data_IF_075453878969
#
_entry.id   IF_075453878969
#
_cell.length_a   1.000
_cell.length_b   1.000
_cell.length_c   1.000
_cell.angle_alpha   90.00
_cell.angle_beta   90.00
_cell.angle_gamma   90.00
#
_symmetry.space_group_name_H-M   'P 1'
#
loop_
_entity.id
_entity.type
_entity.pdbx_description
1 polymer ?
#
# COMPACT_ATOMS: atom_id res chain seq x y z
N UNK A 1 6.93 1.77 16.00
CA UNK A 1 6.63 3.33 15.76
C UNK A 1 6.44 3.64 14.49
N UNK A 2 6.18 2.64 13.88
CA UNK A 2 5.52 3.37 12.33
C UNK A 2 4.04 3.09 12.26
N UNK A 3 3.17 3.15 13.67
CA UNK A 3 2.08 3.38 13.77
C UNK A 3 0.51 4.81 14.24
N UNK A 4 1.72 5.76 13.65
CA UNK A 4 1.28 7.57 13.71
C UNK A 4 1.37 8.19 12.29
N UNK A 5 1.71 7.97 11.21
CA UNK A 5 1.57 8.24 10.14
C UNK A 5 0.64 8.22 9.59
N UNK A 6 -0.15 6.95 9.04
CA UNK A 6 -1.11 6.29 8.29
C UNK A 6 -2.48 6.42 8.82
N UNK A 7 -3.03 7.54 9.79
CA UNK A 7 -4.17 7.19 10.18
C UNK A 7 -4.70 8.27 9.88
N UNK A 8 -4.60 8.71 8.89
CA UNK A 8 -5.97 9.67 8.42
C UNK A 8 -6.17 10.43 6.84
N UNK A 9 -6.40 8.61 6.84
CA UNK A 9 -7.25 8.74 5.30
C UNK A 9 -8.40 8.51 5.20
N UNK A 10 -9.32 9.18 4.90
CA UNK A 10 -10.48 8.60 4.21
C UNK A 10 -11.28 10.01 3.81
N UNK A 11 -12.38 10.22 2.82
CA UNK A 11 -13.54 10.69 2.70
C UNK A 11 -14.25 10.18 2.98
N UNK A 12 -15.08 11.47 3.32
CA UNK A 12 -16.57 10.87 4.06
C UNK A 12 -17.39 10.83 2.98
N UNK A 13 -18.20 9.80 2.65
CA UNK A 13 -19.19 9.65 1.83
C UNK A 13 -20.71 9.47 2.58
N UNK A 14 -21.41 10.54 2.71
CA UNK A 14 -22.37 10.42 3.72
C UNK A 14 -24.05 10.28 2.55
N UNK A 15 -24.28 9.07 2.42
CA UNK A 15 -25.66 8.60 2.68
C UNK A 15 -26.74 9.36 2.55
N UNK A 16 -27.25 10.44 2.01
CA UNK A 16 -28.65 11.29 2.47
C UNK A 16 -29.71 10.13 3.48
N UNK A 17 -29.89 9.52 4.45
CA UNK A 17 -30.26 9.23 4.31
C UNK A 17 -31.99 10.55 4.87
N UNK A 18 -33.14 9.82 4.02
CA UNK A 18 -34.15 10.51 4.12
C UNK A 18 -34.86 10.57 6.00
N UNK A 19 -35.25 11.95 6.59
CA UNK A 19 -35.60 12.68 7.14
C UNK A 19 -37.16 12.07 7.72
N UNK A 20 -37.54 10.64 8.08
CA UNK A 20 -38.61 10.56 8.32
C UNK A 20 -38.93 10.58 9.85
N UNK A 21 -39.60 11.48 10.23
CA UNK A 21 -39.86 11.77 11.95
C UNK A 21 -40.32 10.53 12.34
N UNK A 22 -39.71 10.45 13.64
CA UNK A 22 -40.71 9.24 14.50
C UNK A 22 -40.43 9.50 16.16
N UNK A 23 -41.52 9.68 16.37
CA UNK A 23 -42.25 10.49 17.80
C UNK A 23 -41.30 9.83 18.79
N UNK A 24 -40.97 10.61 19.86
CA UNK A 24 -40.53 9.87 21.16
C UNK A 24 -41.71 9.30 22.17
N UNK A 25 -41.06 8.77 22.72
CA UNK A 25 -41.76 8.30 24.17
C UNK A 25 -40.85 8.35 25.26
N UNK A 26 -41.20 9.43 26.88
CA UNK A 26 -40.40 9.35 27.52
C UNK A 26 -40.43 8.24 28.49
N UNK A 27 -39.31 7.81 29.36
CA UNK A 27 -39.22 7.62 31.20
C UNK A 27 -38.97 5.97 30.71
N UNK A 28 -37.40 5.96 31.67
CA UNK A 28 -37.20 5.07 32.40
C UNK A 28 -36.07 5.74 33.45
N UNK A 29 -35.81 5.24 34.48
CA UNK A 29 -35.00 5.75 35.37
C UNK A 29 -33.47 5.14 35.23
N UNK A 30 -32.44 5.81 35.42
CA UNK A 30 -31.20 4.85 35.64
C UNK A 30 -30.88 4.43 36.98
N UNK A 31 -30.95 3.28 37.48
CA UNK A 31 -29.87 2.92 38.68
C UNK A 31 -28.85 3.01 37.96
N UNK A 32 -27.63 2.95 39.09
CA UNK A 32 -26.47 2.54 39.22
C UNK A 32 -26.03 1.32 39.64
N UNK A 33 -24.78 0.60 38.99
CA UNK A 33 -24.67 -0.98 39.80
C UNK A 33 -23.65 -0.78 41.09
N UNK A 34 -23.50 -1.19 42.09
CA UNK A 34 -22.47 -1.29 42.79
C UNK A 34 -21.51 -2.19 42.87
N UNK A 35 -20.26 -1.87 43.13
CA UNK A 35 -18.90 -2.75 43.46
C UNK A 35 -19.64 -4.08 43.73
N UNK A 36 -18.75 -5.28 43.31
CA UNK A 36 -18.88 -6.88 43.75
C UNK A 36 -17.12 -7.10 44.05
N UNK A 37 -16.95 -7.56 44.72
CA UNK A 37 -15.31 -8.83 45.73
C UNK A 37 -14.97 -10.09 44.62
N UNK A 38 -13.87 -10.20 44.54
CA UNK A 38 -12.96 -11.47 43.58
C UNK A 38 -14.06 -12.95 44.57
N UNK A 39 -14.32 -13.65 43.65
CA UNK A 39 -14.58 -15.26 43.92
C UNK A 39 -13.12 -16.20 43.64
N UNK A 40 -13.09 -16.68 44.24
CA UNK A 40 -11.92 -17.61 44.46
C UNK A 40 -11.98 -18.77 43.11
N UNK A 41 -10.95 -18.79 42.60
CA UNK A 41 -10.72 -20.30 41.89
C UNK A 41 -10.86 -21.62 42.33
N UNK A 42 -11.85 -22.48 41.32
CA UNK A 42 -11.92 -23.71 41.70
C UNK A 42 -11.82 -24.46 40.60
N UNK A 43 -10.83 -25.32 40.58
CA UNK A 43 -10.56 -26.19 39.76
C UNK A 43 -11.62 -26.81 39.01
N UNK A 44 -11.81 -26.98 37.40
CA UNK A 44 -12.51 -27.50 36.51
C UNK A 44 -11.60 -29.20 36.34
N UNK A 45 -12.54 -30.64 36.58
CA UNK A 45 -12.61 -31.81 36.91
C UNK A 45 -12.92 -31.99 34.97
N UNK A 46 -12.21 -32.75 34.44
CA UNK A 46 -12.13 -33.49 32.84
C UNK A 46 -13.40 -34.26 32.92
N UNK A 47 -14.47 -33.53 32.17
CA UNK A 47 -15.85 -34.33 31.96
C UNK A 47 -15.38 -34.51 30.81
N UNK A 48 -16.27 -36.17 30.31
CA UNK A 48 -16.18 -36.64 29.04
C UNK A 48 -17.60 -36.17 27.94
N UNK A 49 -17.48 -36.50 26.60
CA UNK A 49 -17.57 -36.36 25.34
C UNK A 49 -19.51 -36.04 25.79
N UNK A 50 -19.65 -35.30 25.25
CA UNK A 50 -21.27 -34.68 25.02
C UNK A 50 -21.39 -34.22 23.76
N UNK A 51 -21.55 -34.55 22.75
CA UNK A 51 -22.38 -34.44 21.48
C UNK A 51 -22.61 -33.23 21.45
N UNK A 52 -22.30 -32.29 20.30
CA UNK A 52 -22.86 -31.43 20.64
C UNK A 52 -23.98 -31.62 18.87
N UNK A 53 -25.59 -30.93 19.53
CA UNK A 53 -26.25 -31.11 18.29
C UNK A 53 -25.93 -30.23 16.74
N UNK A 54 -26.41 -31.48 15.48
CA UNK A 54 -26.15 -30.86 14.20
C UNK A 54 -26.57 -29.69 13.92
N UNK A 55 -25.08 -29.29 13.75
CA UNK A 55 -24.59 -27.48 13.16
C UNK A 55 -25.55 -28.08 11.40
N UNK A 56 -26.61 -27.11 11.13
CA UNK A 56 -27.26 -27.55 9.69
C UNK A 56 -25.92 -27.05 8.95
N UNK A 57 -25.39 -27.88 8.00
CA UNK A 57 -24.77 -27.24 7.11
C UNK A 57 -24.75 -26.24 6.22
N UNK A 58 -23.87 -25.21 6.52
CA UNK A 58 -24.03 -23.92 5.54
C UNK A 58 -23.45 -24.42 3.99
N UNK A 59 -24.64 -24.36 3.62
CA UNK A 59 -24.36 -24.44 2.02
C UNK A 59 -23.20 -23.94 1.54
N UNK A 60 -22.31 -24.61 1.21
CA UNK A 60 -21.07 -24.57 0.35
C UNK A 60 -21.26 -23.77 -0.26
N UNK A 61 -21.25 -22.09 -0.53
CA UNK A 61 -21.55 -21.09 -1.57
C UNK A 61 -20.16 -21.86 -2.48
N UNK A 62 -20.30 -22.45 -3.28
CA UNK A 62 -19.69 -22.64 -4.72
C UNK A 62 -19.39 -21.56 -5.04
N UNK A 63 -18.66 -20.36 -5.58
CA UNK A 63 -18.33 -19.72 -6.29
C UNK A 63 -18.99 -19.86 -7.95
N UNK A 64 -20.01 -18.24 -8.14
CA UNK A 64 -20.79 -18.62 -9.29
C UNK A 64 -19.96 -19.05 -10.79
N UNK A 65 -19.32 -19.75 -11.31
CA UNK A 65 -18.92 -19.57 -12.75
C UNK A 65 -19.66 -18.98 -13.37
N UNK A 66 -19.55 -17.54 -13.25
CA UNK A 66 -20.08 -16.35 -13.93
C UNK A 66 -19.11 -16.08 -15.46
N UNK A 67 -19.20 -16.89 -15.99
CA UNK A 67 -19.63 -16.69 -17.97
C UNK A 67 -18.04 -16.08 -17.82
N UNK A 68 -17.40 -16.62 -18.95
CA UNK A 68 -16.48 -16.24 -19.93
C UNK A 68 -15.09 -14.91 -19.83
N UNK A 69 -14.10 -15.25 -19.24
CA UNK A 69 -12.90 -14.95 -19.15
C UNK A 69 -12.61 -14.28 -20.62
N UNK A 70 -12.08 -12.63 -20.44
CA UNK A 70 -12.10 -12.07 -21.54
C UNK A 70 -10.51 -12.62 -21.78
N UNK A 71 -10.39 -13.10 -22.83
CA UNK A 71 -9.01 -13.75 -23.23
C UNK A 71 -7.75 -14.06 -22.31
N UNK A 72 -7.76 -15.01 -21.77
CA UNK A 72 -6.76 -15.54 -20.27
C UNK A 72 -5.85 -16.17 -22.18
N UNK A 73 -4.95 -15.51 -22.48
CA UNK A 73 -3.83 -16.02 -23.26
C UNK A 73 -3.24 -17.09 -22.30
N UNK A 74 -3.03 -18.31 -23.17
CA UNK A 74 -2.72 -19.66 -22.24
C UNK A 74 -2.51 -19.71 -20.83
N UNK A 75 -2.83 -20.42 -20.04
CA UNK A 75 -1.98 -20.45 -18.85
C UNK A 75 -0.49 -21.08 -18.60
N UNK A 76 0.41 -20.64 -18.22
CA UNK A 76 1.75 -21.05 -18.59
C UNK A 76 2.30 -21.38 -16.97
N UNK A 77 3.44 -22.24 -17.00
CA UNK A 77 3.56 -22.18 -16.02
C UNK A 77 5.37 -21.48 -15.70
N UNK A 78 5.29 -20.83 -14.36
CA UNK A 78 6.52 -20.33 -14.24
C UNK A 78 7.00 -20.48 -12.79
N UNK A 79 7.97 -20.33 -12.74
CA UNK A 79 9.00 -20.09 -11.17
C UNK A 79 9.16 -19.35 -10.61
N UNK A 80 7.96 -19.74 -9.55
CA UNK A 80 7.61 -18.15 -8.19
C UNK A 80 8.11 -18.99 -6.79
N UNK A 81 9.12 -18.01 -6.38
CA UNK A 81 9.72 -17.92 -4.96
C UNK A 81 8.57 -18.15 -3.61
N UNK A 82 8.70 -18.89 -2.99
CA UNK A 82 7.53 -18.87 -1.54
C UNK A 82 7.01 -17.99 -0.90
N UNK A 83 8.65 -17.05 -0.75
CA UNK A 83 8.62 -15.58 -0.07
C UNK A 83 8.96 -14.93 -1.16
N UNK A 84 8.24 -13.45 -1.40
CA UNK A 84 8.84 -12.13 -2.01
C UNK A 84 8.41 -11.23 -1.15
N UNK A 85 9.70 -9.97 -0.43
CA UNK A 85 9.46 -9.24 0.42
C UNK A 85 10.63 -8.72 0.26
N UNK A 86 10.68 -7.75 1.87
CA UNK A 86 12.10 -7.25 1.89
C UNK A 86 13.56 -7.94 2.62
N UNK A 87 14.24 -8.23 2.02
CA UNK A 87 15.42 -8.92 2.43
C UNK A 87 15.39 -10.11 1.42
N UNK A 88 14.56 -10.24 -0.05
CA UNK A 88 14.57 -11.54 -0.62
C UNK A 88 16.08 -11.57 -0.99
N UNK A 89 16.38 -13.24 -0.72
CA UNK A 89 17.98 -13.15 -1.58
C UNK A 89 17.71 -14.54 -2.37
N UNK A 90 17.96 -14.30 -3.58
CA UNK A 90 17.61 -15.25 -4.66
C UNK A 90 18.42 -16.63 -4.48
N UNK A 91 19.57 -16.23 -3.53
CA UNK A 91 20.53 -17.97 -3.52
C UNK A 91 19.80 -18.68 -2.02
N UNK A 92 19.12 -17.85 -1.51
CA UNK A 92 18.43 -19.28 -0.40
C UNK A 92 16.92 -18.88 -0.14
N UNK A 93 16.21 -18.67 -1.74
CA UNK A 93 15.12 -18.42 -1.64
C UNK A 93 14.24 -19.97 -2.36
N UNK A 94 13.28 -20.63 -1.65
CA UNK A 94 13.03 -21.55 -2.01
C UNK A 94 12.17 -21.30 -3.00
N UNK A 95 11.82 -22.19 -4.29
CA UNK A 95 10.66 -21.55 -5.75
C UNK A 95 9.90 -22.86 -5.56
N UNK A 96 8.52 -22.65 -6.30
CA UNK A 96 7.70 -23.75 -6.59
C UNK A 96 7.50 -23.22 -8.06
N UNK A 97 7.10 -24.24 -9.09
CA UNK A 97 6.01 -23.94 -9.91
C UNK A 97 4.97 -23.78 -9.63
N UNK A 98 4.23 -22.65 -10.64
CA UNK A 98 2.93 -22.31 -10.68
C UNK A 98 2.23 -22.34 -11.98
N UNK A 99 0.85 -22.61 -12.00
CA UNK A 99 0.02 -22.09 -13.27
C UNK A 99 0.08 -20.16 -13.04
N UNK A 100 -0.12 -19.68 -13.79
CA UNK A 100 -0.25 -18.08 -14.20
C UNK A 100 -0.45 -17.84 -15.38
N UNK A 101 -1.74 -17.06 -15.30
CA UNK A 101 -2.34 -16.40 -16.14
C UNK A 101 -1.48 -15.28 -16.68
N UNK A 102 -1.23 -14.92 -18.49
CA UNK A 102 -0.12 -14.24 -18.66
C UNK A 102 -0.99 -12.89 -19.27
N UNK A 103 -1.15 -11.73 -17.79
CA UNK A 103 -0.88 -10.74 -18.29
C UNK A 103 -0.24 -10.02 -19.27
N UNK A 104 -1.72 -9.50 -20.54
CA UNK A 104 -0.87 -8.85 -21.98
C UNK A 104 0.10 -7.88 -21.38
N UNK A 105 1.23 -7.61 -22.06
CA UNK A 105 1.69 -6.15 -21.64
C UNK A 105 2.94 -6.14 -23.09
N UNK A 106 2.51 -5.22 -23.82
CA UNK A 106 2.44 -4.07 -23.43
C UNK A 106 0.90 -3.60 -23.45
N UNK A 107 0.56 -3.09 -22.41
CA UNK A 107 -0.91 -2.52 -22.35
C UNK A 107 -1.42 -1.86 -23.96
N UNK A 108 -2.05 -2.16 -24.87
CA UNK A 108 -2.24 -1.81 -25.95
C UNK A 108 -3.24 -0.14 -25.79
N UNK A 109 -2.10 1.16 -25.52
CA UNK A 109 -2.99 1.63 -25.58
C UNK A 109 -4.14 2.22 -26.81
N UNK A 110 -5.27 1.86 -26.33
CA UNK A 110 -6.26 2.09 -26.86
C UNK A 110 -7.07 3.05 -27.02
N UNK A 111 -6.62 4.57 -27.77
CA UNK A 111 -8.09 5.43 -27.67
C UNK A 111 -9.01 6.12 -27.66
N UNK A 112 -9.58 4.59 -28.32
CA UNK A 112 -11.40 4.16 -27.82
C UNK A 112 -11.72 3.75 -27.08
N UNK A 113 -10.90 3.06 -25.79
CA UNK A 113 -10.87 2.27 -24.77
C UNK A 113 -11.32 3.68 -23.40
N UNK A 114 -12.57 3.71 -23.24
CA UNK A 114 -12.90 5.02 -22.33
C UNK A 114 -12.61 4.53 -20.66
N UNK A 115 -12.05 5.69 -19.98
CA UNK A 115 -11.58 5.57 -18.78
C UNK A 115 -12.92 5.16 -17.70
N UNK A 116 -12.85 4.06 -17.13
CA UNK A 116 -14.34 4.02 -16.48
C UNK A 116 -14.19 5.72 -15.20
N UNK A 117 -15.74 5.84 -15.71
CA UNK A 117 -16.83 6.73 -14.94
C UNK A 117 -17.14 6.41 -13.73
N UNK A 118 -16.16 6.68 -12.49
CA UNK A 118 -17.02 6.34 -11.30
C UNK A 118 -18.14 6.54 -11.09
N UNK A 119 -19.66 6.12 -10.68
CA UNK A 119 -20.69 7.26 -10.82
C UNK A 119 -20.78 7.80 -8.95
N UNK A 120 -19.91 7.95 -8.54
CA UNK A 120 -19.80 8.80 -7.14
C UNK A 120 -18.07 9.40 -7.52
N UNK A 121 -18.22 9.98 -6.92
CA UNK A 121 -16.61 11.29 -6.37
C UNK A 121 -16.27 11.27 -4.93
N UNK A 122 -15.14 11.08 -4.99
CA UNK A 122 -14.93 11.67 -3.47
C UNK A 122 -15.03 12.75 -3.03
N UNK A 123 -15.19 12.98 -1.90
CA UNK A 123 -15.22 14.67 -1.28
C UNK A 123 -14.28 15.24 -0.93
N UNK A 124 -13.66 16.39 -1.54
CA UNK A 124 -12.15 16.68 -0.92
C UNK A 124 -11.66 17.38 0.64
N UNK A 125 -10.89 16.87 1.09
CA UNK A 125 -10.48 16.79 2.01
C UNK A 125 -10.44 18.34 2.65
N UNK A 126 -10.75 19.50 1.56
CA UNK A 126 -10.33 20.94 1.60
C UNK A 126 -12.31 21.29 1.97
N UNK A 127 -13.25 20.69 1.71
CA UNK A 127 -14.28 20.60 1.60
C UNK A 127 -15.28 20.15 3.36
N UNK A 128 -14.64 19.26 3.70
CA UNK A 128 -14.72 18.22 5.01
C UNK A 128 -13.98 19.07 6.34
N UNK A 129 -15.15 19.48 7.57
CA UNK A 129 -14.53 19.81 8.98
C UNK A 129 -15.00 19.63 9.63
N UNK A 130 -14.25 18.15 10.14
CA UNK A 130 -14.18 18.17 11.77
C UNK A 130 -14.81 18.92 12.40
N UNK A 131 -15.80 18.91 13.47
CA UNK A 131 -16.44 19.55 14.58
C UNK A 131 -16.47 19.01 15.95
N UNK A 132 -16.34 19.41 16.87
CA UNK A 132 -16.52 19.15 18.01
C UNK A 132 -15.55 18.25 18.95
N UNK A 133 -15.68 17.97 20.07
CA UNK A 133 -13.99 17.49 20.67
C UNK A 133 -14.87 15.68 20.62
N UNK A 134 -14.41 14.70 19.56
CA UNK A 134 -14.39 13.78 19.71
C UNK A 134 -13.23 12.78 19.10
N UNK A 135 -13.08 11.25 18.99
CA UNK A 135 -12.05 10.57 18.61
C UNK A 135 -11.32 10.81 17.31
N UNK A 136 -12.29 11.71 16.58
CA UNK A 136 -11.41 11.51 14.71
C UNK A 136 -10.94 13.22 15.12
N UNK A 137 -11.16 14.34 15.85
CA UNK A 137 -10.92 15.39 15.89
C UNK A 137 -9.67 15.38 16.99
N UNK A 138 -9.96 14.60 17.90
CA UNK A 138 -8.58 14.50 18.90
C UNK A 138 -7.11 13.60 18.03
N UNK A 139 -7.38 12.55 17.31
CA UNK A 139 -6.74 12.29 16.28
C UNK A 139 -6.00 13.16 15.17
N UNK A 140 -6.58 13.67 14.43
CA UNK A 140 -6.19 14.87 13.29
C UNK A 140 -5.36 15.84 14.38
N UNK A 141 -5.94 16.43 15.21
CA UNK A 141 -4.80 17.52 15.68
C UNK A 141 -3.72 17.02 16.70
N UNK A 142 -3.90 15.88 16.58
CA UNK A 142 -2.39 14.81 17.37
C UNK A 142 -1.57 14.95 16.45
N UNK A 143 -2.16 14.43 14.87
CA UNK A 143 -1.27 14.27 13.62
C UNK A 143 -0.76 15.45 13.83
N UNK A 144 -1.58 16.85 13.44
CA UNK A 144 -1.05 18.13 12.81
C UNK A 144 -0.17 18.23 13.62
N UNK A 145 0.08 18.12 15.14
CA UNK A 145 0.86 18.45 15.88
C UNK A 145 2.26 17.54 15.92
N UNK A 146 2.05 15.89 15.68
CA UNK A 146 3.43 15.77 15.37
C UNK A 146 3.76 15.98 13.95
N UNK A 147 3.57 16.43 13.26
CA UNK A 147 4.04 17.01 11.70
C UNK A 147 4.66 18.43 11.96
N UNK A 148 3.98 19.23 12.32
CA UNK A 148 4.56 20.54 12.80
C UNK A 148 5.80 20.81 13.58
N UNK A 149 6.17 19.54 14.79
CA UNK A 149 7.26 18.80 15.24
C UNK A 149 8.29 18.64 14.38
N UNK A 150 8.52 17.81 13.76
CA UNK A 150 9.05 17.65 12.37
C UNK A 150 9.52 19.16 11.58
N UNK A 151 11.09 18.65 11.81
CA UNK A 151 12.12 19.86 11.19
C UNK A 151 12.59 19.61 9.87
N UNK A 152 12.37 20.71 8.63
CA UNK A 152 12.24 20.43 7.49
C UNK A 152 14.37 20.31 6.98
N UNK A 153 14.94 20.88 7.94
CA UNK A 153 16.32 20.75 7.63
C UNK A 153 16.54 18.99 8.10
N UNK A 154 15.91 18.46 9.51
CA UNK A 154 15.74 16.60 9.37
C UNK A 154 15.68 16.23 8.25
N UNK A 155 14.55 16.36 8.20
CA UNK A 155 13.92 15.81 6.77
C UNK A 155 14.85 15.76 5.73
N UNK A 156 15.41 17.45 5.21
CA UNK A 156 16.06 17.35 3.95
C UNK A 156 17.92 16.58 4.19
N UNK A 157 18.02 15.84 5.39
CA UNK A 157 19.49 15.97 5.57
C UNK A 157 19.87 15.25 4.39
N UNK A 158 19.62 13.73 4.50
CA UNK A 158 20.10 12.70 3.71
C UNK A 158 19.96 12.85 2.02
N UNK A 159 18.88 13.83 1.92
CA UNK A 159 18.66 14.48 0.56
C UNK A 159 19.95 15.16 0.24
N UNK A 160 20.36 16.82 0.84
CA UNK A 160 21.35 16.91 0.68
C UNK A 160 23.04 16.78 0.85
N UNK A 161 22.81 15.85 1.79
CA UNK A 161 23.93 14.39 1.79
C UNK A 161 24.47 14.05 0.25
N UNK A 162 23.26 13.05 -0.33
CA UNK A 162 23.51 12.94 -1.39
C UNK A 162 23.91 13.59 -2.53
N UNK A 163 23.24 14.19 -2.69
CA UNK A 163 23.14 15.72 -3.29
C UNK A 163 24.51 16.54 -3.45
N UNK A 164 25.16 16.59 -2.37
CA UNK A 164 26.35 16.88 -2.13
C UNK A 164 26.21 18.70 -1.63
N UNK A 165 24.95 18.91 -1.10
CA UNK A 165 24.40 20.08 -1.10
C UNK A 165 24.98 20.25 0.92
N UNK A 166 25.29 21.59 1.46
CA UNK A 166 25.23 21.88 2.68
C UNK A 166 24.03 20.98 3.47
N UNK A 167 24.64 20.34 4.34
CA UNK A 167 23.60 20.09 5.40
C UNK A 167 23.07 20.83 6.69
N UNK A 168 22.36 21.15 7.09
CA UNK A 168 21.56 21.60 8.38
C UNK A 168 21.36 20.63 9.28
N UNK A 169 21.00 20.98 10.92
CA UNK A 169 21.15 20.24 11.98
C UNK A 169 21.63 18.62 12.07
N UNK A 170 21.28 17.95 12.80
CA UNK A 170 20.97 16.12 12.64
C UNK A 170 20.45 15.76 11.90
N UNK A 171 20.79 14.34 11.29
CA UNK A 171 19.64 13.53 10.59
C UNK A 171 18.91 12.79 11.74
N UNK A 172 17.55 12.29 10.93
CA UNK A 172 16.61 11.47 12.56
C UNK A 172 17.59 10.13 12.35
N UNK A 173 17.08 9.94 13.46
CA UNK A 173 17.89 8.28 13.73
C UNK A 173 16.97 7.38 12.99
N UNK A 174 17.04 5.83 13.37
CA UNK A 174 15.94 4.84 13.20
C UNK A 174 16.36 4.54 12.00
N UNK A 175 15.08 4.33 10.72
CA UNK A 175 15.38 4.34 9.73
C UNK A 175 15.71 4.78 8.64
N UNK A 176 15.22 6.20 9.08
CA UNK A 176 16.14 7.60 8.86
C UNK A 176 17.41 7.93 8.70
N UNK A 177 18.19 7.55 9.72
CA UNK A 177 19.73 7.02 10.35
C UNK A 177 20.78 6.79 8.47
N UNK A 178 21.43 7.79 8.55
CA UNK A 178 22.10 7.82 7.46
C UNK A 178 23.06 6.76 6.84
N UNK A 179 23.25 5.33 7.84
CA UNK A 179 23.57 4.45 7.04
C UNK A 179 22.89 2.99 6.94
N UNK A 180 21.55 3.66 7.07
CA UNK A 180 19.77 2.16 6.63
C UNK A 180 19.85 2.99 5.14
N UNK A 181 19.72 1.31 4.32
CA UNK A 181 19.31 1.95 2.63
C UNK A 181 18.07 2.28 3.10
N UNK A 182 17.23 2.45 3.45
CA UNK A 182 15.50 2.48 3.78
C UNK A 182 15.14 3.92 3.96
N UNK A 183 16.45 4.58 4.08
CA UNK A 183 16.57 6.49 4.56
C UNK A 183 15.52 7.23 3.48
N UNK A 184 14.86 8.56 3.63
CA UNK A 184 14.26 8.99 2.84
C UNK A 184 12.61 8.29 2.34
N UNK A 185 12.35 7.10 2.84
CA UNK A 185 11.14 6.57 3.06
C UNK A 185 9.83 7.77 3.92
N UNK A 186 10.60 7.83 5.01
CA UNK A 186 9.87 8.63 5.87
C UNK A 186 9.36 10.35 5.53
N UNK A 187 10.29 10.69 4.45
CA UNK A 187 10.20 11.86 4.28
C UNK A 187 9.16 11.73 2.89
N UNK A 188 9.18 10.83 2.02
CA UNK A 188 8.34 10.44 1.29
C UNK A 188 6.67 10.62 1.93
N UNK A 189 6.26 9.74 2.88
CA UNK A 189 5.58 9.80 3.72
C UNK A 189 4.80 11.28 4.35
N UNK A 190 5.83 11.68 4.61
CA UNK A 190 5.84 13.44 5.31
C UNK A 190 4.79 14.15 4.11
N UNK A 191 5.73 13.83 3.12
CA UNK A 191 4.91 14.96 2.20
C UNK A 191 3.66 14.49 2.10
N UNK A 192 2.74 13.32 1.55
CA UNK A 192 1.58 12.45 1.61
C UNK A 192 0.82 13.73 3.01
N UNK A 193 1.07 12.93 4.28
CA UNK A 193 0.81 12.95 5.15
C UNK A 193 0.48 14.84 5.33
N UNK A 194 1.44 15.51 5.26
CA UNK A 194 1.85 17.60 5.08
C UNK A 194 0.68 17.68 4.44
N UNK A 195 0.79 17.35 3.04
CA UNK A 195 -0.51 17.50 1.95
C UNK A 195 -2.00 17.62 2.83
N UNK A 196 -2.25 16.50 2.88
CA UNK A 196 -3.74 15.72 3.70
C UNK A 196 -4.04 16.52 4.67
N UNK A 197 -2.83 16.44 5.72
CA UNK A 197 -3.19 17.57 6.92
C UNK A 197 -3.09 18.98 6.91
N UNK A 198 -2.75 19.47 5.99
CA UNK A 198 -2.93 20.69 5.64
C UNK A 198 -4.35 21.23 4.70
N UNK A 199 -4.59 20.59 3.61
CA UNK A 199 -6.06 20.17 2.92
C UNK A 199 -7.07 20.37 3.47
N UNK A 200 -7.47 19.53 4.94
CA UNK A 200 -7.93 19.12 5.90
C UNK A 200 -8.03 20.72 7.20
N UNK A 201 -6.74 21.35 7.51
CA UNK A 201 -7.08 22.05 8.60
C UNK A 201 -6.60 23.21 8.19
N UNK A 202 -6.36 23.75 7.60
CA UNK A 202 -5.25 24.71 6.67
C UNK A 202 -4.51 25.45 7.63
N UNK A 203 -3.96 24.31 8.21
CA UNK A 203 -2.17 25.00 8.89
C UNK A 203 -1.46 26.08 8.36
N UNK A 204 -0.98 26.83 8.35
CA UNK A 204 -0.21 28.02 7.93
C UNK A 204 1.33 27.76 8.24
N UNK A 205 1.27 27.05 9.45
CA UNK A 205 2.76 26.51 10.12
C UNK A 205 3.43 24.71 9.27
N UNK A 206 2.12 24.60 9.05
CA UNK A 206 2.71 22.86 8.21
C UNK A 206 2.59 23.29 6.87
N UNK A 207 2.30 24.33 6.21
CA UNK A 207 2.05 24.91 4.88
C UNK A 207 3.42 25.60 4.54
N UNK A 208 3.93 26.22 5.47
CA UNK A 208 5.20 26.70 5.50
C UNK A 208 6.68 25.74 5.31
N UNK A 209 6.17 24.91 6.53
CA UNK A 209 7.18 23.65 6.65
C UNK A 209 7.10 22.65 5.45
N UNK A 210 5.73 22.59 4.60
CA UNK A 210 6.06 20.91 3.43
C UNK A 210 6.77 22.28 2.75
N UNK A 211 5.88 22.94 2.22
CA UNK A 211 6.58 24.33 0.93
C UNK A 211 8.37 23.82 0.87
N UNK A 212 9.20 24.41 2.68
CA UNK A 212 10.21 24.18 2.36
C UNK A 212 10.85 22.95 2.24
N UNK A 213 10.09 22.04 2.72
CA UNK A 213 10.70 20.28 2.34
C UNK A 213 10.82 20.23 0.93
N UNK A 214 9.82 20.62 0.21
CA UNK A 214 9.14 20.52 -1.52
C UNK A 214 10.28 21.00 -2.22
N UNK A 215 11.16 22.52 -1.58
CA UNK A 215 12.02 23.43 -2.32
C UNK A 215 13.05 22.95 -2.09
N UNK A 216 13.55 22.42 -0.99
CA UNK A 216 14.87 21.53 -0.29
C UNK A 216 15.38 20.45 -0.97
N UNK A 217 14.26 19.39 -1.57
CA UNK A 217 14.20 18.65 -2.31
C UNK A 217 14.08 18.68 -4.02
N UNK A 218 13.85 19.69 -4.61
CA UNK A 218 13.88 20.16 -5.89
C UNK A 218 15.56 20.74 -5.96
N UNK A 219 16.05 21.44 -5.11
CA UNK A 219 17.25 21.91 -4.94
C UNK A 219 18.30 20.65 -4.95
N UNK A 220 17.83 19.95 -4.49
CA UNK A 220 18.46 18.18 -4.51
C UNK A 220 18.55 17.42 -5.80
N UNK A 221 17.31 17.48 -6.51
CA UNK A 221 16.91 16.62 -7.59
C UNK A 221 18.05 17.70 -8.47
N UNK A 222 17.76 19.22 -8.80
CA UNK A 222 18.71 19.43 -9.73
C UNK A 222 19.91 19.59 -10.01
N UNK A 223 21.10 18.98 -8.65
CA UNK A 223 22.32 18.45 -8.74
C UNK A 223 22.42 17.00 -9.66
N UNK A 224 21.25 16.80 -9.90
CA UNK A 224 21.74 15.49 -10.62
C UNK A 224 21.22 15.44 -12.05
N UNK A 225 23.07 15.32 -12.56
CA UNK A 225 23.05 15.61 -14.02
C UNK A 225 23.16 14.07 -14.99
N UNK A 226 23.24 14.98 -16.35
CA UNK A 226 23.68 13.80 -17.16
C UNK A 226 22.52 12.01 -17.30
N UNK A 227 23.22 10.83 -16.85
CA UNK A 227 22.68 9.62 -16.50
C UNK A 227 21.53 9.47 -15.93
N UNK A 228 21.86 10.35 -14.16
CA UNK A 228 21.41 10.50 -13.67
C UNK A 228 19.54 11.87 -13.47
N UNK A 229 19.54 12.39 -14.43
CA UNK A 229 18.98 13.27 -14.95
C UNK A 229 17.45 13.27 -14.23
N UNK A 230 16.73 13.64 -13.24
CA UNK A 230 15.30 13.42 -13.03
C UNK A 230 15.86 12.34 -11.28
N UNK A 231 16.99 11.98 -11.32
CA UNK A 231 16.91 11.26 -9.63
C UNK A 231 16.79 11.92 -8.42
N UNK A 232 16.11 11.41 -8.16
CA UNK A 232 15.97 11.72 -6.56
C UNK A 232 15.61 10.86 -5.52
N UNK A 233 16.73 10.83 -4.31
CA UNK A 233 16.39 9.78 -3.47
C UNK A 233 17.64 10.68 -2.31
N UNK A 234 17.27 9.69 -1.33
CA UNK A 234 18.43 10.11 -0.01
C UNK A 234 19.86 8.87 -0.05
N UNK A 235 19.50 8.00 -1.41
CA UNK A 235 20.94 6.95 -1.52
C UNK A 235 21.05 7.12 -3.13
N UNK A 236 22.08 6.25 -3.02
CA UNK A 236 22.60 6.64 -4.64
C UNK A 236 22.03 5.74 -5.61
N UNK A 237 22.57 5.83 -7.07
CA UNK A 237 21.67 5.08 -7.86
C UNK A 237 22.06 3.19 -7.86
N UNK A 238 23.15 3.11 -7.37
CA UNK A 238 24.04 1.80 -7.22
C UNK A 238 22.82 1.24 -6.27
N UNK A 239 22.28 1.10 -5.40
CA UNK A 239 21.17 0.78 -4.63
C UNK A 239 20.10 -0.25 -5.60
N UNK A 240 19.60 0.72 -6.71
CA UNK A 240 19.01 -0.32 -7.85
C UNK A 240 19.99 -1.36 -8.47
N UNK A 241 20.76 -0.94 -8.51
CA UNK A 241 21.69 -1.49 -9.48
C UNK A 241 21.54 -3.05 -8.68
N UNK A 242 22.27 -2.83 -7.16
CA UNK A 242 22.07 -4.39 -6.35
C UNK A 242 20.98 -4.74 -6.67
N UNK A 243 19.28 -3.88 -6.13
CA UNK A 243 18.19 -4.54 -6.33
C UNK A 243 18.20 -5.16 -7.52
N UNK A 244 18.42 -5.04 -8.80
CA UNK A 244 18.19 -5.49 -9.80
C UNK A 244 19.37 -6.56 -10.22
N UNK A 245 20.21 -6.78 -9.75
CA UNK A 245 21.18 -8.28 -9.85
C UNK A 245 20.44 -8.91 -8.84
N UNK A 246 19.43 -8.67 -7.91
CA UNK A 246 18.65 -9.63 -6.71
C UNK A 246 19.67 -9.82 -6.11
N UNK A 247 20.87 -8.87 -5.63
CA UNK A 247 21.22 -8.65 -4.46
C UNK A 247 20.51 -8.29 -3.01
N UNK A 248 21.29 -8.50 -1.98
CA UNK A 248 20.88 -8.02 -0.48
C UNK A 248 20.88 -6.42 -0.72
N UNK A 249 19.81 -5.70 -1.02
CA UNK A 249 19.61 -4.30 -0.23
C UNK A 249 17.98 -4.37 0.07
N UNK A 250 17.74 -3.06 0.70
CA UNK A 250 16.75 -2.83 1.88
C UNK A 250 15.63 -1.56 0.84
N UNK A 251 15.15 -2.56 -0.35
CA UNK A 251 13.38 -2.18 -0.59
C UNK A 251 13.96 -0.19 -1.42
N UNK A 252 14.58 -0.30 -2.37
CA UNK A 252 14.74 0.89 -3.04
C UNK A 252 13.67 1.56 -3.79
N UNK A 253 13.26 0.70 -4.90
CA UNK A 253 11.59 1.29 -5.13
C UNK A 253 10.87 1.15 -4.60
N UNK A 254 10.64 0.77 -3.44
CA UNK A 254 10.01 0.92 -2.04
C UNK A 254 9.58 2.67 -1.79
N UNK A 255 10.82 2.68 -1.45
CA UNK A 255 11.66 3.89 -1.20
C UNK A 255 10.80 5.33 -2.00
N UNK A 256 11.51 5.11 -2.99
CA UNK A 256 11.14 5.90 -4.21
C UNK A 256 9.71 6.10 -4.51
N UNK A 257 9.04 4.88 -4.53
CA UNK A 257 7.91 5.06 -4.66
C UNK A 257 6.96 5.75 -3.52
N UNK A 258 7.33 6.02 -2.34
CA UNK A 258 6.67 7.07 -0.99
C UNK A 258 7.14 8.11 -1.74
N UNK A 259 8.19 8.72 -1.66
CA UNK A 259 8.69 10.02 -2.08
C UNK A 259 8.08 10.31 -3.77
N UNK A 260 8.07 9.64 -4.58
CA UNK A 260 6.85 10.16 -5.51
C UNK A 260 5.45 10.18 -5.42
N UNK A 261 4.65 9.12 -4.61
CA UNK A 261 3.35 9.37 -4.25
C UNK A 261 3.03 10.37 -2.88
N UNK A 262 4.12 11.23 -2.19
CA UNK A 262 4.60 11.98 -1.77
C UNK A 262 4.30 13.37 -2.63
N UNK A 263 5.08 13.75 -3.56
CA UNK A 263 4.89 14.57 -4.47
C UNK A 263 3.69 14.75 -5.56
N UNK A 264 3.40 13.54 -5.74
CA UNK A 264 1.79 13.88 -6.50
C UNK A 264 1.18 13.86 -5.82
N UNK A 265 0.81 13.85 -3.72
CA UNK A 265 -0.25 14.05 -3.17
C UNK A 265 0.54 16.07 -2.45
N UNK A 266 1.55 16.24 -2.67
CA UNK A 266 1.86 18.05 -2.49
C UNK A 266 1.11 18.41 -3.73
N UNK A 267 1.04 17.91 -5.02
CA UNK A 267 0.00 18.46 -6.33
C UNK A 267 -1.40 18.14 -6.09
N UNK A 268 -2.04 17.14 -5.70
CA UNK A 268 -3.36 16.79 -5.57
C UNK A 268 -4.00 17.34 -4.62
N UNK A 269 -3.56 17.72 -3.39
CA UNK A 269 -3.92 18.38 -2.06
C UNK A 269 -3.60 20.18 -1.98
N UNK A 270 -2.41 20.32 -1.98
CA UNK A 270 -2.25 21.29 -1.78
C UNK A 270 -1.49 22.09 -3.40
N UNK A 271 -1.85 21.53 -4.23
CA UNK A 271 -1.60 22.53 -5.74
C UNK A 271 -0.16 22.65 -6.38
N UNK A 272 0.72 22.11 -5.68
CA UNK A 272 2.10 22.42 -5.39
C UNK A 272 2.02 21.77 -7.09
N UNK A 273 2.42 22.84 -8.37
CA UNK A 273 3.19 22.32 -10.05
C UNK A 273 4.48 22.11 -9.67
N UNK A 274 5.59 22.65 -8.51
CA UNK A 274 7.04 21.98 -8.32
C UNK A 274 6.99 20.74 -8.12
N UNK A 275 5.78 20.13 -7.14
CA UNK A 275 6.42 18.90 -6.74
C UNK A 275 5.74 17.81 -8.06
N UNK A 276 5.01 18.07 -8.66
CA UNK A 276 3.68 17.55 -10.03
C UNK A 276 5.45 17.46 -11.00
N UNK A 277 5.73 18.39 -11.58
CA UNK A 277 7.28 18.43 -12.12
C UNK A 277 8.49 17.77 -11.74
N UNK A 278 8.96 17.75 -10.43
CA UNK A 278 9.66 16.69 -9.76
C UNK A 278 9.60 15.37 -9.99
N UNK A 279 8.21 14.59 -9.46
CA UNK A 279 7.81 13.54 -9.75
C UNK A 279 7.77 12.74 -11.28
N UNK A 280 7.31 14.28 -12.23
CA UNK A 280 7.66 13.78 -13.73
C UNK A 280 8.85 12.85 -14.33
N UNK A 281 9.89 13.94 -13.88
CA UNK A 281 11.22 13.72 -13.67
C UNK A 281 11.36 12.33 -13.06
N UNK A 282 11.53 12.15 -11.82
CA UNK A 282 11.49 10.67 -11.45
C UNK A 282 11.20 9.79 -12.37
N UNK A 283 9.70 9.78 -12.90
CA UNK A 283 9.14 9.43 -13.86
C UNK A 283 9.90 8.43 -14.75
N UNK A 284 10.30 9.39 -15.61
CA UNK A 284 10.89 9.58 -16.73
C UNK A 284 12.08 8.99 -16.88
N UNK A 285 13.09 9.30 -15.16
CA UNK A 285 14.28 8.19 -14.72
C UNK A 285 14.03 7.00 -15.06
N UNK A 286 12.81 6.46 -14.47
CA UNK A 286 12.22 5.42 -14.01
C UNK A 286 11.75 4.73 -15.56
N UNK A 287 11.23 5.20 -16.00
CA UNK A 287 10.84 4.85 -17.45
C UNK A 287 11.93 4.43 -18.12
N UNK A 288 13.52 5.34 -18.26
CA UNK A 288 14.11 4.89 -18.82
C UNK A 288 15.06 4.00 -18.38
N UNK A 289 15.37 3.84 -17.28
CA UNK A 289 16.04 2.87 -16.48
C UNK A 289 15.33 1.40 -16.58
N UNK A 290 13.99 1.04 -16.55
CA UNK A 290 13.08 -0.28 -16.97
C UNK A 290 13.02 -0.42 -18.45
N UNK A 291 13.41 0.46 -19.43
CA UNK A 291 12.83 0.65 -20.81
C UNK A 291 14.47 0.41 -21.45
N UNK A 292 15.54 0.17 -20.66
CA UNK A 292 17.05 -0.26 -21.32
C UNK A 292 17.15 -1.55 -21.25
N UNK A 293 16.01 -2.28 -22.21
CA UNK A 293 16.29 -3.60 -22.45
C UNK A 293 15.53 -3.58 -23.60
N UNK A 294 15.84 -4.21 -25.04
CA UNK A 294 17.56 -4.41 -25.23
C UNK A 294 18.35 -3.07 -26.51
N UNK A 295 19.15 -2.90 -26.28
CA UNK A 295 20.37 -2.68 -27.26
C UNK A 295 21.38 -3.61 -27.57
N UNK A 296 21.91 -4.48 -28.22
CA UNK A 296 23.38 -4.89 -28.29
C UNK A 296 24.65 -3.62 -28.35
N UNK A 297 25.56 -3.66 -27.35
CA UNK A 297 26.45 -2.39 -27.13
C UNK A 297 28.14 -3.44 -27.70
N UNK A 298 28.28 -2.47 -28.67
CA UNK A 298 29.86 -3.82 -28.83
C UNK A 298 30.56 -3.39 -27.60
N UNK A 299 32.22 -4.26 -27.16
CA UNK A 299 32.28 -4.41 -26.03
C UNK A 299 33.49 -3.04 -25.50
N UNK A 300 33.97 -2.46 -24.86
CA UNK A 300 34.59 -2.08 -24.11
C UNK A 300 34.81 -0.72 -23.12
N UNK A 301 34.55 -1.70 -21.58
CA UNK A 301 34.92 -1.39 -20.28
C UNK A 301 34.24 -2.58 -19.16
N UNK A 302 34.50 -2.39 -18.17
CA UNK A 302 34.02 -2.93 -17.25
C UNK A 302 32.63 -2.30 -16.27
N UNK A 303 31.48 -1.89 -17.90
CA UNK A 303 30.24 -1.66 -18.13
C UNK A 303 29.97 -3.01 -18.92
N UNK A 304 30.28 -3.87 -19.36
CA UNK A 304 29.73 -5.04 -20.05
C UNK A 304 29.54 -6.04 -19.01
N UNK A 305 29.26 -5.92 -18.32
CA UNK A 305 28.19 -6.60 -17.44
C UNK A 305 26.48 -6.40 -16.90
N UNK A 306 26.00 -5.55 -17.85
CA UNK A 306 24.54 -5.20 -18.26
C UNK A 306 24.48 -6.16 -19.19
N UNK A 307 24.80 -7.75 -19.17
CA UNK A 307 23.70 -8.39 -20.23
C UNK A 307 22.05 -8.04 -20.21
N UNK A 308 22.08 -7.40 -21.40
CA UNK A 308 20.44 -6.82 -21.62
C UNK A 308 19.39 -7.26 -20.76
N UNK A 309 19.11 -6.31 -19.77
CA UNK A 309 18.02 -6.63 -18.71
C UNK A 309 16.57 -6.79 -18.99
N UNK A 310 16.66 -8.50 -20.01
CA UNK A 310 15.23 -8.80 -20.22
C UNK A 310 13.75 -8.28 -19.37
N UNK A 311 12.73 -8.38 -20.08
CA UNK A 311 11.60 -8.23 -19.35
C UNK A 311 11.89 -9.04 -18.05
N UNK A 312 11.91 -10.64 -18.39
CA UNK A 312 11.91 -11.49 -17.29
C UNK A 312 13.26 -11.24 -16.36
N UNK A 313 14.55 -10.28 -16.82
CA UNK A 313 14.94 -9.97 -15.21
C UNK A 313 14.65 -8.87 -14.38
N UNK A 314 13.83 -8.12 -15.25
CA UNK A 314 12.65 -6.77 -13.92
C UNK A 314 12.29 -7.90 -13.37
N UNK A 315 11.00 -8.62 -14.21
CA UNK A 315 10.29 -9.08 -13.32
C UNK A 315 10.87 -9.86 -12.24
N UNK A 316 11.97 -10.69 -12.15
CA UNK A 316 12.75 -11.23 -11.23
C UNK A 316 13.16 -10.46 -10.19
N UNK A 317 13.45 -9.45 -10.88
CA UNK A 317 13.68 -8.45 -9.48
C UNK A 317 12.33 -7.85 -8.43
N UNK A 318 11.29 -8.08 -8.96
CA UNK A 318 9.99 -7.68 -8.28
C UNK A 318 9.81 -8.89 -7.23
N UNK A 319 10.96 -9.68 -7.23
CA UNK A 319 10.19 -10.77 -5.89
C UNK A 319 11.22 -10.16 -4.27
N UNK A 320 11.71 -8.96 -4.53
CA UNK A 320 11.99 -7.89 -3.66
C UNK A 320 11.19 -6.88 -3.65
N UNK A 321 10.74 -6.05 -1.97
CA UNK A 321 9.48 -4.89 -2.07
C UNK A 321 10.39 -3.96 -3.43
N UNK A 322 9.08 -3.57 -3.77
CA UNK A 322 9.05 -2.66 -4.99
C UNK A 322 7.77 -1.49 -4.75
N UNK A 323 7.21 -1.59 -3.67
CA UNK A 323 5.74 -0.73 -2.95
C UNK A 323 4.49 -0.41 -4.33
N UNK A 324 3.98 0.57 -4.13
CA UNK A 324 3.12 0.64 -5.29
C UNK A 324 3.79 1.47 -6.54
N UNK A 325 4.66 1.42 -7.48
CA UNK A 325 5.24 1.98 -8.33
C UNK A 325 4.53 2.05 -9.54
N UNK A 326 3.55 0.67 -9.39
CA UNK A 326 2.49 0.72 -10.31
C UNK A 326 1.65 2.00 -10.39
N UNK A 327 0.60 1.99 -8.82
CA UNK A 327 0.12 3.06 -8.57
C UNK A 327 0.56 4.66 -8.82
N UNK A 328 1.97 4.60 -8.70
CA UNK A 328 2.71 6.22 -9.04
C UNK A 328 2.96 6.60 -10.57
N UNK A 329 3.04 5.34 -11.06
CA UNK A 329 3.22 5.31 -12.30
C UNK A 329 2.12 5.86 -13.23
N UNK A 330 0.97 4.99 -12.56
CA UNK A 330 -0.27 5.55 -13.33
C UNK A 330 -0.97 6.61 -12.50
N UNK A 331 -0.79 6.98 -11.87
CA UNK A 331 -0.93 8.19 -11.00
C UNK A 331 -0.25 9.88 -12.07
N UNK A 332 0.70 8.83 -12.64
CA UNK A 332 1.63 10.15 -13.33
C UNK A 332 1.42 9.99 -14.84
N UNK A 333 0.80 8.95 -15.48
CA UNK A 333 -0.16 8.75 -16.59
C UNK A 333 -1.48 9.60 -16.16
N UNK A 334 -1.78 9.71 -15.47
CA UNK A 334 -3.77 10.39 -14.82
C UNK A 334 -3.30 11.60 -14.92
N UNK A 335 -2.54 12.69 -14.77
CA UNK A 335 -2.03 14.09 -14.29
C UNK A 335 -1.11 14.02 -16.08
N UNK A 336 -0.09 13.47 -16.71
CA UNK A 336 0.21 13.96 -17.92
C UNK A 336 -0.35 13.42 -19.25
N UNK A 337 -1.22 12.59 -19.29
CA UNK A 337 -1.56 11.20 -20.51
C UNK A 337 -0.22 11.01 -21.27
N UNK A 338 0.64 10.81 -20.93
CA UNK A 338 2.03 9.89 -21.74
C UNK A 338 1.70 8.33 -21.35
N UNK A 339 1.54 7.82 -22.34
CA UNK A 339 1.28 6.80 -21.96
C UNK A 339 2.51 5.79 -21.58
N UNK A 340 3.96 6.37 -21.62
CA UNK A 340 4.99 5.85 -21.22
C UNK A 340 5.07 5.36 -19.50
N UNK A 341 3.78 6.14 -18.98
CA UNK A 341 4.00 5.84 -17.63
C UNK A 341 3.13 4.89 -17.25
N UNK A 342 1.91 4.62 -18.47
CA UNK A 342 1.25 3.60 -18.39
C UNK A 342 1.42 1.93 -18.36
N UNK A 343 2.90 2.17 -19.86
CA UNK A 343 3.28 1.09 -20.23
C UNK A 343 4.21 0.71 -19.03
N UNK A 344 4.93 1.74 -18.13
CA UNK A 344 5.79 1.46 -17.20
C UNK A 344 5.50 0.72 -16.05
N UNK A 345 4.06 0.94 -15.60
CA UNK A 345 3.61 1.01 -14.35
C UNK A 345 3.07 -0.82 -14.59
N UNK A 346 2.70 -1.22 -15.42
CA UNK A 346 2.28 -2.33 -16.37
C UNK A 346 3.91 -3.67 -15.75
N UNK A 347 5.00 -2.98 -16.08
CA UNK A 347 6.08 -3.69 -15.85
C UNK A 347 6.11 -3.94 -14.10
N UNK A 348 5.37 -3.10 -13.04
CA UNK A 348 5.56 -3.26 -11.99
C UNK A 348 4.27 -4.48 -11.39
N UNK A 349 3.87 -5.34 -12.31
CA UNK A 349 2.95 -6.26 -12.03
C UNK A 349 3.11 -7.73 -12.62
N UNK A 350 3.96 -8.08 -11.00
CA UNK A 350 4.50 -9.00 -11.17
C UNK A 350 3.51 -10.30 -11.50
N UNK A 351 4.19 -11.25 -12.00
CA UNK A 351 3.02 -12.15 -12.90
C UNK A 351 2.59 -13.78 -11.02
N UNK A 352 4.13 -13.75 -11.19
CA UNK A 352 4.25 -14.19 -9.54
C UNK A 352 3.02 -13.65 -8.60
N UNK A 353 2.36 -12.96 -8.39
CA UNK A 353 1.34 -12.76 -7.86
C UNK A 353 0.18 -12.28 -8.87
N UNK A 354 0.03 -11.56 -9.93
CA UNK A 354 -0.81 -11.04 -10.14
C UNK A 354 -1.50 -12.33 -11.52
N UNK A 355 -0.37 -13.59 -11.71
CA UNK A 355 -0.85 -14.05 -12.69
C UNK A 355 -2.03 -15.57 -11.87
N UNK A 356 -1.42 -15.94 -11.07
CA UNK A 356 -2.36 -16.79 -10.06
C UNK A 356 -3.50 -16.43 -9.93
N UNK A 357 -3.94 -14.71 -9.71
CA UNK A 357 -4.92 -14.33 -9.37
C UNK A 357 -5.76 -14.65 -10.24
N UNK A 358 -5.34 -14.33 -11.39
CA UNK A 358 -5.89 -14.26 -12.91
C UNK A 358 -6.47 -15.72 -13.48
N UNK A 359 -6.12 -16.69 -12.59
CA UNK A 359 -6.54 -18.11 -12.59
C UNK A 359 -7.60 -18.25 -11.34
N UNK A 360 -7.72 -17.33 -10.47
CA UNK A 360 -8.80 -17.54 -9.18
C UNK A 360 -7.98 -18.39 -7.96
N UNK A 361 -6.50 -18.41 -8.32
CA UNK A 361 -6.12 -18.99 -7.31
C UNK A 361 -5.46 -18.44 -6.17
N UNK A 362 -5.50 -18.88 -5.07
CA UNK A 362 -4.80 -18.56 -3.37
C UNK A 362 -3.52 -18.73 -3.75
N UNK A 363 -3.00 -17.93 -4.08
CA UNK A 363 -1.39 -18.49 -3.54
C UNK A 363 -0.46 -17.16 -2.39
N UNK A 364 -1.66 -16.77 -1.65
CA UNK A 364 -0.69 -15.31 -0.93
C UNK A 364 -0.27 -15.74 0.52
N UNK A 365 0.02 -16.82 0.73
CA UNK A 365 0.58 -17.82 1.78
C UNK A 365 2.11 -17.56 1.84
N UNK A 366 2.53 -16.87 2.90
CA UNK A 366 3.84 -17.05 3.03
C UNK A 366 4.74 -15.15 2.19
N UNK A 367 3.74 -14.58 1.22
CA UNK A 367 3.75 -13.65 1.07
C UNK A 367 3.96 -12.40 1.92
N UNK A 368 4.95 -11.44 2.09
CA UNK A 368 4.69 -10.58 2.36
C UNK A 368 3.91 -9.23 2.17
N UNK A 369 2.45 -8.68 3.15
CA UNK A 369 1.43 -8.33 2.87
C UNK A 369 1.51 -6.52 1.79
N UNK A 370 2.32 -6.10 2.71
CA UNK A 370 3.02 -4.68 2.71
C UNK A 370 3.60 -4.30 1.41
N UNK A 371 4.11 -5.50 0.79
CA UNK A 371 4.69 -6.04 -0.53
C UNK A 371 3.86 -5.56 -1.66
N UNK A 372 2.97 -6.44 -1.27
CA UNK A 372 1.65 -6.80 -2.18
C UNK A 372 0.53 -5.87 -2.19
N UNK A 373 0.02 -5.69 -1.46
CA UNK A 373 -0.95 -4.89 -1.43
C UNK A 373 -1.06 -3.34 -2.14
N UNK A 374 0.06 -2.96 -1.98
CA UNK A 374 0.08 -1.36 -2.66
C UNK A 374 -0.27 -1.84 -4.55
N UNK A 375 0.40 -2.71 -4.95
CA UNK A 375 0.22 -3.21 -6.25
C UNK A 375 -1.26 -3.61 -6.78
N UNK A 376 -2.22 -3.74 -5.70
CA UNK A 376 -3.36 -3.95 -6.06
C UNK A 376 -4.27 -2.65 -5.81
N UNK A 377 -3.23 -1.70 -5.73
CA UNK A 377 -4.17 -0.37 -5.19
C UNK A 377 -4.01 -0.13 -7.07
N UNK A 378 -2.81 0.00 -7.03
CA UNK A 378 -2.37 0.10 -8.93
C UNK A 378 -2.91 -0.27 -9.77
N UNK A 379 -3.57 -1.75 -9.53
CA UNK A 379 -4.13 -2.58 -10.49
C UNK A 379 -6.15 -1.66 -10.15
N UNK A 380 -6.05 -1.35 -9.42
CA UNK A 380 -7.12 -0.76 -9.32
C UNK A 380 -7.55 0.62 -10.32
N UNK A 381 -6.72 1.39 -10.04
CA UNK A 381 -5.75 2.64 -10.61
C UNK A 381 -5.80 2.92 -12.11
N UNK A 382 -5.33 1.42 -12.31
CA UNK A 382 -5.25 1.24 -14.00
C UNK A 382 -6.70 0.93 -14.74
N UNK A 383 -7.47 -0.11 -13.68
CA UNK A 383 -9.02 0.09 -14.15
C UNK A 383 -9.87 1.39 -14.16
N UNK A 384 -9.30 1.92 -13.67
CA UNK A 384 -10.24 3.33 -13.45
C UNK A 384 -9.95 4.14 -14.75
N UNK A 385 -8.40 4.23 -14.91
CA UNK A 385 -7.93 4.70 -16.25
C UNK A 385 -8.43 4.21 -17.42
N UNK A 386 -8.42 2.55 -17.19
CA UNK A 386 -8.29 1.89 -18.50
C UNK A 386 -9.46 1.37 -19.40
N UNK A 387 -10.49 1.12 -18.23
CA UNK A 387 -11.72 0.58 -18.29
C UNK A 387 -11.25 -1.30 -18.34
N UNK A 388 -9.81 -1.54 -18.48
CA UNK A 388 -9.90 -2.78 -18.61
C UNK A 388 -10.49 -3.95 -17.50
N UNK A 389 -11.07 -4.74 -18.23
CA UNK A 389 -12.32 -5.67 -17.33
C UNK A 389 -11.33 -6.73 -16.52
N UNK A 390 -10.12 -7.55 -16.99
CA UNK A 390 -9.63 -8.54 -16.05
C UNK A 390 -8.82 -7.94 -14.91
N UNK A 391 -8.57 -6.30 -15.23
CA UNK A 391 -7.79 -5.61 -14.45
C UNK A 391 -8.58 -5.67 -13.06
N UNK A 392 -9.77 -5.24 -13.23
CA UNK A 392 -11.03 -5.26 -12.01
C UNK A 392 -11.46 -6.19 -11.49
N UNK A 393 -11.35 -7.60 -12.19
CA UNK A 393 -11.48 -8.76 -11.25
C UNK A 393 -10.32 -9.03 -10.75
N UNK A 394 -8.82 -9.13 -10.90
CA UNK A 394 -8.10 -9.54 -10.09
C UNK A 394 -7.78 -8.82 -9.04
N UNK A 395 -8.12 -7.18 -9.32
CA UNK A 395 -8.25 -6.30 -7.20
C UNK A 395 -9.46 -6.98 -6.49
N UNK A 396 -10.70 -7.34 -7.31
CA UNK A 396 -11.96 -8.02 -6.28
C UNK A 396 -11.50 -9.55 -6.35
N UNK A 397 -11.10 -10.37 -6.67
CA UNK A 397 -10.79 -11.30 -6.05
C UNK A 397 -9.89 -11.11 -4.75
N UNK A 398 -8.53 -10.53 -5.09
CA UNK A 398 -7.61 -10.01 -4.39
C UNK A 398 -8.47 -9.93 -2.97
N UNK A 399 -9.47 -8.46 -3.11
CA UNK A 399 -9.77 -8.49 -1.74
C UNK A 399 -10.81 -8.86 -1.29
N UNK A 400 -11.77 -9.87 -1.98
CA UNK A 400 -12.51 -11.01 -1.67
C UNK A 400 -11.86 -12.12 -1.01
N UNK A 401 -10.77 -11.97 -1.41
CA UNK A 401 -9.78 -13.43 -0.87
C UNK A 401 -9.40 -13.18 0.21
N UNK A 402 -9.69 -11.96 0.93
CA UNK A 402 -8.65 -11.57 2.28
C UNK A 402 -9.36 -10.65 3.51
N UNK A 403 -10.93 -10.60 3.03
CA UNK A 403 -11.93 -10.16 3.27
C UNK A 403 -12.49 -11.13 4.31
N UNK A 404 -12.40 -12.67 3.24
CA UNK A 404 -12.86 -13.71 3.00
C UNK A 404 -12.25 -14.54 4.36
N UNK A 405 -11.18 -14.86 3.90
CA UNK A 405 -10.06 -15.29 4.29
C UNK A 405 -8.86 -15.36 5.52
N UNK A 406 -8.44 -13.86 5.79
CA UNK A 406 -7.12 -13.43 6.03
C UNK A 406 -7.37 -12.16 6.98
N UNK A 407 -8.65 -11.58 7.92
CA UNK A 407 -9.21 -10.43 8.12
C UNK A 407 -9.02 -10.68 9.53
N UNK A 408 -8.44 -10.29 10.66
CA UNK A 408 -9.19 -10.51 11.95
C UNK A 408 -9.95 -9.44 12.52
N UNK A 409 -10.52 -9.41 13.52
CA UNK A 409 -11.25 -8.93 14.11
C UNK A 409 -11.36 -7.82 13.93
N UNK A 410 -10.24 -6.77 13.63
CA UNK A 410 -9.53 -5.54 13.47
C UNK A 410 -9.36 -4.64 12.80
N UNK A 411 -9.84 -5.45 11.52
CA UNK A 411 -9.36 -5.19 10.15
C UNK A 411 -8.23 -5.58 9.41
N UNK A 412 -7.24 -5.88 10.35
CA UNK A 412 -5.81 -6.89 9.85
C UNK A 412 -5.56 -7.67 9.64
N UNK A 413 -4.08 -7.70 8.42
CA UNK A 413 -4.51 -8.81 7.46
C UNK A 413 -3.53 -9.94 7.70
N UNK A 414 -1.89 -9.69 8.52
CA UNK A 414 -1.29 -10.29 8.12
C UNK A 414 -0.41 -10.20 10.36
N UNK A 415 0.41 -11.76 10.21
CA UNK A 415 1.18 -11.54 11.09
C UNK A 415 2.70 -11.38 10.64
N UNK A 416 3.58 -10.48 11.42
CA UNK A 416 4.56 -10.49 11.81
C UNK A 416 5.37 -10.32 10.28
N UNK A 417 4.30 -9.20 9.22
CA UNK A 417 4.20 -8.70 7.76
C UNK A 417 3.60 -9.70 6.71
N UNK A 418 3.58 -11.29 7.37
CA UNK A 418 3.16 -12.09 5.96
C UNK A 418 2.23 -12.06 6.41
N UNK A 419 1.32 -12.91 5.15
CA UNK A 419 -0.15 -13.79 5.63
C UNK A 419 0.10 -15.19 5.74
N UNK A 420 -0.31 -15.86 6.44
CA UNK A 420 -0.53 -16.72 6.68
C UNK A 420 -1.57 -17.71 6.06
N UNK A 421 -2.13 -19.10 6.24
CA UNK A 421 -2.90 -20.05 5.90
C UNK A 421 -4.09 -19.30 6.05
N UNK A 422 -4.86 -19.32 4.92
CA UNK A 422 -6.69 -18.89 5.19
C UNK A 422 -6.95 -19.68 6.43
N UNK A 423 -8.16 -18.85 6.81
CA UNK A 423 -8.42 -19.34 7.84
C UNK A 423 -7.84 -20.00 8.83
N UNK A 424 -6.94 -19.72 9.15
CA UNK A 424 -5.87 -20.25 10.51
C UNK A 424 -5.44 -18.68 11.47
N UNK A 425 -5.74 -18.03 11.16
CA UNK A 425 -6.02 -16.66 12.29
C UNK A 425 -5.85 -16.78 13.40
N UNK A 426 -6.48 -18.05 14.05
CA UNK A 426 -6.60 -18.26 15.79
C UNK A 426 -5.21 -18.75 15.99
N UNK A 427 -4.47 -18.96 14.74
CA UNK A 427 -2.79 -20.18 15.21
C UNK A 427 -1.87 -18.40 15.76
N UNK A 428 -2.25 -17.47 15.41
CA UNK A 428 -1.35 -16.87 15.82
C UNK A 428 -1.59 -15.97 17.31
N UNK A 429 -2.51 -16.20 17.95
CA UNK A 429 -2.95 -16.10 19.34
C UNK A 429 -2.27 -16.55 20.67
N UNK A 430 -1.65 -17.88 19.98
CA UNK A 430 -0.81 -18.90 20.53
C UNK A 430 0.36 -18.00 21.05
N UNK A 431 1.04 -17.45 20.42
CA UNK A 431 2.65 -16.88 20.14
C UNK A 431 2.25 -15.52 21.28
N UNK A 432 1.10 -14.81 21.18
CA UNK A 432 0.67 -13.88 22.05
C UNK A 432 0.88 -14.13 23.65
N UNK A 433 0.78 -15.65 24.47
CA UNK A 433 0.63 -16.00 25.31
C UNK A 433 1.86 -16.39 26.10
N UNK A 434 3.22 -16.83 25.43
CA UNK A 434 4.28 -17.00 25.70
C UNK A 434 5.21 -15.97 26.16
N UNK A 435 5.13 -15.04 25.20
CA UNK A 435 5.71 -14.01 25.23
C UNK A 435 5.36 -12.95 26.43
N UNK A 436 4.40 -12.68 27.37
CA UNK A 436 3.91 -12.18 28.70
C UNK A 436 4.70 -12.88 29.78
N UNK A 437 5.16 -14.33 29.76
CA UNK A 437 6.00 -14.97 30.84
C UNK A 437 7.66 -14.67 30.90
N UNK A 438 7.69 -14.29 29.33
CA UNK A 438 9.65 -14.36 29.65
C UNK A 438 10.11 -13.37 28.89
N UNK A 439 9.67 -11.78 28.52
CA UNK A 439 10.04 -10.71 28.42
C UNK A 439 10.18 -9.69 28.55
N UNK A 440 10.28 -9.28 29.82
CA UNK A 440 11.15 -7.60 30.47
C UNK A 440 11.23 -6.75 28.96
N UNK A 441 11.22 -6.86 28.15
CA UNK A 441 11.84 -5.81 27.04
C UNK A 441 11.33 -6.04 25.80
N UNK A 442 10.81 -5.41 25.06
CA UNK A 442 9.77 -5.47 23.97
C UNK A 442 8.41 -5.66 23.28
N UNK A 443 7.86 -4.61 23.65
CA UNK A 443 6.28 -4.43 23.11
C UNK A 443 6.31 -4.10 21.93
N UNK A 444 5.92 -4.71 21.13
CA UNK A 444 5.80 -4.14 19.71
C UNK A 444 6.05 -4.84 18.20
N UNK A 445 5.64 -6.08 18.03
CA UNK A 445 5.89 -7.06 16.85
C UNK A 445 4.16 -7.48 16.87
N UNK A 446 3.36 -7.05 17.31
CA UNK A 446 1.94 -8.17 17.65
C UNK A 446 1.00 -7.37 16.30
N UNK A 447 0.50 -8.05 15.73
CA UNK A 447 -0.53 -7.53 14.42
C UNK A 447 -0.25 -6.47 14.04
N UNK A 448 0.73 -6.26 13.08
CA UNK A 448 0.70 -5.36 12.03
C UNK A 448 -0.68 -5.19 11.44
N UNK A 449 -1.35 -4.01 11.67
CA UNK A 449 -2.47 -3.54 11.19
C UNK A 449 -1.37 -3.15 9.72
N UNK A 450 -1.82 -3.73 8.83
CA UNK A 450 -1.26 -2.87 7.45
C UNK A 450 -2.35 -1.72 7.84
N UNK A 451 -1.34 -0.81 7.69
CA UNK A 451 -2.35 0.31 8.10
C UNK A 451 -3.81 0.52 7.30
N UNK A 452 -4.68 1.11 8.22
CA UNK A 452 -5.93 1.12 8.62
C UNK A 452 -6.51 1.49 6.57
N UNK A 453 -5.30 2.28 6.09
CA UNK A 453 -5.48 3.13 5.04
C UNK A 453 -5.53 2.28 3.56
N UNK A 454 -4.59 1.13 3.73
CA UNK A 454 -4.90 0.03 2.73
C UNK A 454 -6.15 -1.09 2.56
N UNK A 455 -6.27 -1.26 3.63
CA UNK A 455 -8.05 -1.75 3.61
C UNK A 455 -9.08 -0.85 2.82
N UNK A 456 -9.47 0.28 4.02
CA UNK A 456 -10.06 1.44 3.32
C UNK A 456 -9.36 2.24 2.27
N UNK A 457 -8.57 1.93 1.87
CA UNK A 457 -8.43 2.22 0.08
C UNK A 457 -8.91 1.26 -0.34
N UNK A 458 -8.80 -0.18 -0.19
CA UNK A 458 -9.64 -1.19 -1.06
C UNK A 458 -11.27 -1.02 -0.31
N UNK A 459 -11.51 -0.58 0.52
CA UNK A 459 -12.99 -0.06 0.65
C UNK A 459 -13.33 1.27 -0.05
N UNK A 460 -12.72 1.71 -0.42
CA UNK A 460 -12.84 3.34 -0.79
C UNK A 460 -12.78 2.88 -2.13
N UNK A 461 -12.66 1.66 -3.21
CA UNK A 461 -12.80 1.73 -4.40
C UNK A 461 -14.57 0.42 -4.51
N UNK A 462 -15.14 0.08 -3.34
CA UNK A 462 -16.42 0.16 -3.70
C UNK A 462 -17.12 1.08 -3.55
N UNK A 463 -16.53 2.47 -3.03
CA UNK A 463 -17.68 3.68 -3.14
C UNK A 463 -17.66 4.33 -4.57
N UNK A 464 -16.44 3.80 -5.25
CA UNK A 464 -16.50 4.36 -7.14
C UNK A 464 -17.59 3.08 -7.77
N UNK A 465 -18.51 2.15 -6.80
CA UNK A 465 -19.57 1.33 -7.90
C UNK A 465 -20.76 1.17 -6.79
N UNK A 466 -21.59 0.90 -7.46
CA UNK A 466 -23.07 0.89 -6.25
C UNK A 466 -23.16 -1.03 -6.47
N UNK A 467 -22.64 -1.76 -5.82
CA UNK A 467 -23.10 -2.93 -5.39
C UNK A 467 -24.48 -2.84 -5.10
N UNK A 468 -25.45 -2.27 -5.35
CA UNK A 468 -26.70 -3.00 -5.24
C UNK A 468 -26.82 -4.57 -4.99
N UNK A 469 -27.00 -5.00 -4.04
CA UNK A 469 -27.04 -6.56 -3.94
C UNK A 469 -26.28 -7.02 -3.21
N UNK A 470 -25.71 -7.12 -2.01
CA UNK A 470 -24.95 -7.36 -0.82
C UNK A 470 -24.84 -6.73 0.56
N UNK A 471 -25.85 -5.95 1.04
CA UNK A 471 -25.71 -4.92 1.95
C UNK A 471 -27.46 -5.09 2.27
N UNK A 472 -28.31 -5.93 2.09
CA UNK A 472 -29.86 -5.59 2.22
C UNK A 472 -29.78 -7.42 3.23
N UNK A 473 -28.69 -8.01 3.42
CA UNK A 473 -28.96 -9.42 4.21
C UNK A 473 -28.24 -9.18 5.55
N UNK A 474 -27.43 -8.15 5.89
CA UNK A 474 -26.69 -8.10 7.47
C UNK A 474 -27.24 -6.79 8.26
N UNK A 475 -28.56 -6.67 7.83
CA UNK A 475 -29.16 -5.39 9.11
C UNK A 475 -30.54 -5.81 8.85
N UNK A 476 -31.45 -6.67 8.72
CA UNK A 476 -32.28 -7.46 8.86
C UNK A 476 -32.57 -8.88 9.46
N UNK A 477 -32.29 -9.14 10.34
CA UNK A 477 -32.55 -10.14 11.38
C UNK A 477 -32.83 -9.61 12.74
N UNK A 478 -34.16 -10.39 13.27
CA UNK A 478 -34.70 -9.88 14.40
C UNK A 478 -33.77 -10.23 16.10
#
# INVERSE_FOLDING_TARGET
>A
MLLLVAAANLPLIIRGLNTGQVDNPEGAHLQEPVAERPVKANRVETATSRQLPNVRSFNRVTPATTSAHPEISAAVEISCPFYSGPGFDKRNARFRNVQAALLDSPIAHNPAQKRFTAPLEAIPLGDIRLTGENQFSRAERTNLKYLEMLSPDRLLWSFRRQAKLPVKDKPYEGWEHPGNELRGHFVGHYLSASAMAWASTGSEMLRVNMEQVVAGLEECQRMHTGADHGYLSAFPTELFDRYERQQPVWAPYYTVHKLMAGLMDQYRHAGSTQAMEMAKRMGYYFVKRVEASPAPLQPLHPRALLETKSKQWHLDSLNMEYGGMNDVMYSLYAATNDTRFLETGALFERPCFTGPMGLGQDLLEGMHGNTHMPVVVGLQQRFDLTGEEHVRQLSEFFFNLINTTRTYVTGGSTHVEIWLHANHMGETMADHLEDRWAAGHQVGRSHELPAPASVLQVEGLRASYPFSTLLTTVLDAP
#
